data_IF_255071066975
#
_entry.id   IF_255071066975
#
_cell.length_a   1.000
_cell.length_b   1.000
_cell.length_c   1.000
_cell.angle_alpha   90.00
_cell.angle_beta   90.00
_cell.angle_gamma   90.00
#
_symmetry.space_group_name_H-M   'P 1'
#
loop_
_entity.id
_entity.type
_entity.pdbx_description
1 polymer ?
#
# COMPACT_ATOMS: atom_id res chain seq x y z
N UNK A 1 -10.89 9.53 10.76
CA UNK A 1 -11.54 10.97 10.29
C UNK A 1 -11.23 11.79 9.28
N UNK A 2 -11.91 11.33 8.50
CA UNK A 2 -11.27 13.10 6.47
C UNK A 2 -11.96 13.66 7.79
N UNK A 3 -10.54 15.08 7.19
CA UNK A 3 -10.76 16.62 7.30
C UNK A 3 -11.33 17.05 6.69
N UNK A 4 -12.63 18.29 6.88
CA UNK A 4 -13.10 18.84 5.48
C UNK A 4 -12.48 20.03 5.25
N UNK A 5 -11.50 20.45 6.21
CA UNK A 5 -10.31 21.21 5.59
C UNK A 5 -9.14 20.83 4.73
N UNK A 6 -8.90 19.98 5.26
CA UNK A 6 -7.74 19.44 4.06
C UNK A 6 -8.72 18.32 2.58
N UNK A 7 -9.97 18.07 2.26
CA UNK A 7 -10.33 17.80 1.45
C UNK A 7 -10.72 19.38 0.81
N UNK A 8 -11.57 20.51 1.45
CA UNK A 8 -11.46 21.61 0.62
C UNK A 8 -10.65 22.24 -0.11
N UNK A 9 -9.50 21.61 0.33
CA UNK A 9 -8.10 22.79 0.25
C UNK A 9 -7.63 21.75 -0.99
N UNK A 10 -7.97 20.35 -0.91
CA UNK A 10 -7.38 19.82 -2.16
C UNK A 10 -8.25 19.52 -3.68
N UNK A 11 -9.65 19.88 -3.18
CA UNK A 11 -10.60 20.04 -4.38
C UNK A 11 -10.74 21.73 -4.96
N UNK A 12 -10.08 22.98 -4.15
CA UNK A 12 -10.07 23.75 -4.37
C UNK A 12 -8.75 24.36 -5.08
N UNK A 13 -7.60 23.82 -5.09
CA UNK A 13 -6.37 24.00 -5.32
C UNK A 13 -6.10 22.54 -6.55
N UNK A 14 -6.33 21.59 -6.25
CA UNK A 14 -6.45 21.17 -7.21
C UNK A 14 -4.96 20.33 -7.44
N UNK A 15 -3.73 19.95 -6.27
CA UNK A 15 -2.12 20.29 -6.70
C UNK A 15 -1.76 18.97 -7.50
N UNK A 16 -2.44 18.19 -7.73
CA UNK A 16 -2.03 17.44 -8.70
C UNK A 16 -2.90 17.23 -10.35
N UNK A 17 -3.68 17.97 -10.50
CA UNK A 17 -4.82 19.03 -11.59
C UNK A 17 -5.25 17.49 -12.39
N UNK A 18 -6.08 17.22 -10.77
CA UNK A 18 -6.76 16.47 -11.16
C UNK A 18 -8.24 16.64 -12.33
N UNK A 19 -8.43 18.28 -12.28
CA UNK A 19 -9.63 18.72 -12.48
C UNK A 19 -10.70 19.07 -12.24
N UNK A 20 -10.98 18.97 -10.36
CA UNK A 20 -11.77 19.31 -9.64
C UNK A 20 -12.89 20.30 -10.20
N UNK A 21 -12.06 21.54 -10.83
CA UNK A 21 -13.04 22.87 -10.74
C UNK A 21 -14.11 22.93 -11.81
N UNK A 22 -14.55 22.50 -13.01
CA UNK A 22 -16.24 22.01 -13.60
C UNK A 22 -16.72 21.41 -12.37
N UNK A 23 -16.49 20.22 -11.90
CA UNK A 23 -17.17 19.76 -11.26
C UNK A 23 -17.71 20.31 -9.45
N UNK A 24 -16.91 21.21 -9.53
CA UNK A 24 -17.02 22.28 -8.19
C UNK A 24 -17.40 23.30 -8.27
N UNK A 25 -17.95 23.65 -9.68
CA UNK A 25 -18.43 25.19 -10.06
C UNK A 25 -20.21 24.36 -10.22
N UNK A 26 -20.31 23.19 -11.04
CA UNK A 26 -21.42 22.64 -11.36
C UNK A 26 -22.23 21.56 -10.05
N UNK A 27 -21.61 21.97 -8.89
CA UNK A 27 -22.39 21.05 -7.77
C UNK A 27 -21.88 19.81 -7.86
N UNK A 28 -21.51 18.98 -8.75
CA UNK A 28 -21.33 17.46 -9.01
C UNK A 28 -20.39 16.94 -8.17
N UNK A 29 -20.78 17.00 -6.85
CA UNK A 29 -20.19 16.23 -5.57
C UNK A 29 -19.63 14.64 -6.28
N UNK A 30 -20.31 14.00 -6.78
CA UNK A 30 -20.24 12.39 -7.45
C UNK A 30 -18.95 12.52 -7.91
N UNK A 31 -19.10 13.53 -9.14
CA UNK A 31 -17.83 13.37 -9.72
C UNK A 31 -16.34 13.98 -8.95
N UNK A 32 -16.30 14.90 -8.24
CA UNK A 32 -15.58 15.13 -7.31
C UNK A 32 -14.93 13.89 -6.52
N UNK A 33 -16.02 13.55 -6.10
CA UNK A 33 -15.76 12.08 -5.34
C UNK A 33 -14.88 10.77 -6.32
N UNK A 34 -15.61 10.94 -7.43
CA UNK A 34 -15.10 9.77 -8.24
C UNK A 34 -12.99 10.18 -8.40
N UNK A 35 -13.17 11.39 -9.29
CA UNK A 35 -11.74 11.50 -9.31
C UNK A 35 -10.65 11.40 -8.41
N UNK A 36 -11.29 11.76 -7.41
CA UNK A 36 -10.34 11.96 -5.69
C UNK A 36 -9.97 10.02 -5.50
N UNK A 37 -10.93 9.58 -6.00
CA UNK A 37 -10.74 7.66 -5.62
C UNK A 37 -10.20 7.38 -6.84
N UNK A 38 -9.78 7.61 -7.72
CA UNK A 38 -9.20 7.35 -8.90
C UNK A 38 -8.06 6.17 -8.77
N UNK A 39 -8.02 5.23 -9.05
CA UNK A 39 -7.34 4.28 -9.43
C UNK A 39 -6.06 4.31 -10.04
N UNK A 40 -6.47 5.52 -11.41
CA UNK A 40 -5.69 5.78 -12.69
C UNK A 40 -5.44 6.88 -12.86
N UNK A 41 -4.60 7.59 -13.22
CA UNK A 41 -4.33 8.95 -13.32
C UNK A 41 -3.37 9.95 -12.47
N UNK A 42 -3.29 11.58 -13.16
CA UNK A 42 -2.45 11.76 -11.78
C UNK A 42 -2.03 11.83 -10.64
N UNK A 43 -3.64 11.68 -9.75
CA UNK A 43 -3.93 11.65 -8.55
C UNK A 43 -3.46 9.71 -7.76
N UNK A 44 -3.41 8.87 -8.94
CA UNK A 44 -3.06 7.32 -8.39
C UNK A 44 -1.24 7.91 -8.45
N UNK A 45 -1.38 6.84 -7.16
CA UNK A 45 0.52 6.67 -6.97
C UNK A 45 0.43 5.09 -5.66
N UNK A 46 2.25 4.58 -5.91
CA UNK A 46 1.62 3.24 -5.09
C UNK A 46 1.93 3.53 -3.37
N UNK A 47 0.81 2.92 -2.68
CA UNK A 47 1.20 2.70 -1.39
C UNK A 47 1.73 1.77 -1.16
N UNK A 48 1.93 1.82 0.37
CA UNK A 48 2.39 0.52 0.82
C UNK A 48 1.13 -0.34 1.35
N UNK A 49 1.11 -1.33 1.43
CA UNK A 49 0.05 -2.60 2.01
C UNK A 49 0.26 -2.43 3.80
N UNK A 50 -0.73 -2.21 4.92
CA UNK A 50 -0.85 -2.93 5.90
C UNK A 50 -0.29 -4.26 6.70
N UNK A 51 -1.01 -4.83 5.47
CA UNK A 51 -0.40 -6.37 5.43
C UNK A 51 -1.23 -6.96 4.54
N UNK A 52 -0.59 -8.36 4.30
CA UNK A 52 -0.80 -9.19 3.45
C UNK A 52 -0.99 -10.60 3.98
N UNK A 53 -1.75 -11.81 2.97
CA UNK A 53 -2.29 -12.71 3.50
C UNK A 53 -1.39 -13.99 3.60
N UNK A 54 -1.08 -14.88 4.58
CA UNK A 54 -0.86 -15.72 4.75
C UNK A 54 -0.04 -16.51 3.57
N UNK A 55 -1.12 -16.89 2.41
CA UNK A 55 -0.43 -17.62 1.19
C UNK A 55 0.23 -16.48 0.34
N UNK A 56 0.21 -15.09 0.17
CA UNK A 56 0.87 -14.27 -0.79
C UNK A 56 2.29 -14.17 -0.13
N UNK A 57 2.30 -14.06 1.96
CA UNK A 57 3.77 -13.84 2.44
C UNK A 57 4.11 -15.02 1.47
N UNK A 58 3.81 -16.71 1.81
CA UNK A 58 4.42 -18.36 1.69
C UNK A 58 4.42 -17.85 -0.11
N UNK A 59 4.19 -17.92 -0.93
CA UNK A 59 4.63 -17.08 -2.13
C UNK A 59 5.64 -16.47 -2.35
N UNK A 60 5.43 -15.93 -1.69
CA UNK A 60 6.47 -14.56 -1.72
C UNK A 60 8.21 -15.19 -0.94
N UNK A 61 8.18 -16.08 -0.14
CA UNK A 61 9.07 -16.69 0.34
C UNK A 61 9.49 -17.90 -0.21
N UNK A 62 8.76 -19.10 -0.69
CA UNK A 62 9.02 -20.03 -1.48
C UNK A 62 10.22 -20.91 -2.31
N UNK A 63 10.59 -19.20 -2.88
CA UNK A 63 11.91 -19.90 -3.60
C UNK A 63 13.17 -19.78 -2.09
N UNK A 64 12.75 -18.59 -1.53
CA UNK A 64 13.62 -18.70 -0.26
C UNK A 64 14.08 -19.95 0.48
N UNK A 65 12.75 -20.57 0.83
CA UNK A 65 12.78 -21.84 1.82
C UNK A 65 13.24 -22.63 0.61
N UNK A 66 13.62 -23.12 -0.39
CA UNK A 66 13.57 -24.26 -1.11
C UNK A 66 15.27 -24.08 -1.45
N UNK A 67 15.72 -22.89 -1.65
CA UNK A 67 17.12 -22.26 -1.62
C UNK A 67 17.77 -22.40 -0.14
N UNK A 68 16.91 -22.55 0.94
CA UNK A 68 17.66 -22.49 2.56
C UNK A 68 18.43 -23.80 2.67
N UNK A 69 17.53 -24.78 2.19
CA UNK A 69 18.41 -26.00 2.44
C UNK A 69 19.49 -26.42 1.76
N UNK A 70 19.82 -25.56 0.67
CA UNK A 70 21.26 -25.73 0.13
C UNK A 70 22.39 -25.01 0.65
N UNK A 71 21.55 -23.89 1.61
CA UNK A 71 22.57 -23.33 2.25
C UNK A 71 23.18 -23.13 2.98
N UNK A 72 24.53 -22.58 3.42
CA UNK A 72 25.25 -22.80 4.68
C UNK A 72 24.44 -23.04 6.20
N UNK A 73 25.58 -23.70 7.08
CA UNK A 73 24.72 -23.69 8.21
C UNK A 73 24.65 -22.21 8.83
N UNK A 74 25.15 -21.90 9.01
CA UNK A 74 25.12 -20.48 8.96
C UNK A 74 23.64 -19.58 8.98
N UNK A 75 23.37 -19.61 7.13
CA UNK A 75 22.33 -18.93 7.43
C UNK A 75 21.07 -19.99 7.78
N UNK A 76 21.11 -21.62 7.67
CA UNK A 76 20.42 -22.32 8.05
C UNK A 76 19.68 -21.90 9.33
N UNK A 77 20.86 -21.33 10.30
CA UNK A 77 20.69 -21.37 11.58
C UNK A 77 20.36 -19.84 12.03
N UNK A 78 20.23 -19.08 10.93
CA UNK A 78 19.59 -17.70 11.21
C UNK A 78 18.43 -17.42 10.51
N UNK A 79 17.77 -17.77 9.69
CA UNK A 79 16.59 -18.15 9.19
C UNK A 79 15.68 -19.16 9.07
N UNK A 80 15.81 -19.96 9.82
CA UNK A 80 14.84 -21.19 9.50
C UNK A 80 13.92 -21.07 11.02
N UNK A 81 14.36 -20.62 12.02
CA UNK A 81 13.24 -20.21 13.33
C UNK A 81 12.40 -19.19 12.54
N UNK A 82 12.96 -18.22 12.43
CA UNK A 82 12.00 -17.21 11.74
C UNK A 82 11.13 -17.54 10.27
N UNK A 83 11.54 -18.61 9.97
CA UNK A 83 10.57 -18.74 8.42
C UNK A 83 9.48 -19.84 9.22
N UNK A 84 9.72 -20.46 10.36
CA UNK A 84 8.84 -21.59 11.10
C UNK A 84 7.73 -20.40 11.74
N UNK A 85 8.60 -19.51 12.58
CA UNK A 85 7.24 -18.59 13.21
C UNK A 85 6.43 -17.39 12.47
N UNK A 86 6.42 -17.07 11.14
CA UNK A 86 6.04 -16.67 10.32
C UNK A 86 4.97 -17.58 9.51
N UNK A 87 5.49 -19.30 9.25
CA UNK A 87 4.42 -20.00 8.61
C UNK A 87 2.85 -19.84 9.64
N UNK A 88 3.47 -19.76 10.85
CA UNK A 88 2.05 -20.09 11.80
C UNK A 88 0.89 -19.01 12.16
N UNK A 89 1.26 -17.99 11.50
CA UNK A 89 0.30 -16.72 11.39
C UNK A 89 -0.71 -16.63 10.37
N UNK A 90 -1.75 -16.07 10.28
CA UNK A 90 -3.21 -16.32 9.10
C UNK A 90 -3.10 -14.87 8.48
N UNK A 91 -2.38 -13.84 8.60
CA UNK A 91 -1.79 -12.96 8.06
C UNK A 91 -0.68 -11.82 8.90
N UNK A 92 0.27 -11.53 7.58
CA UNK A 92 1.43 -10.47 7.66
C UNK A 92 1.23 -9.54 7.63
N UNK A 93 1.70 -8.69 9.15
CA UNK A 93 1.72 -7.05 9.45
C UNK A 93 2.81 -6.80 8.84
N UNK A 94 2.34 -5.42 7.53
CA UNK A 94 3.69 -4.88 7.11
C UNK A 94 4.40 -3.83 7.71
N UNK A 95 5.02 -4.14 9.22
CA UNK A 95 5.57 -3.24 9.84
C UNK A 95 6.70 -3.24 9.57
N UNK A 96 7.70 -2.25 10.27
CA UNK A 96 9.19 -1.71 10.26
C UNK A 96 10.05 -3.50 10.24
N UNK A 97 9.21 -3.76 11.39
CA UNK A 97 10.20 -5.54 11.81
C UNK A 97 9.57 -6.10 10.67
N UNK A 98 8.78 -6.63 10.09
CA UNK A 98 8.71 -7.52 9.07
C UNK A 98 9.49 -7.01 8.11
N UNK A 99 9.38 -5.33 7.42
CA UNK A 99 9.84 -5.27 6.02
C UNK A 99 11.47 -5.36 6.44
N UNK A 100 11.50 -5.00 7.48
CA UNK A 100 13.65 -4.99 7.71
C UNK A 100 13.65 -6.64 7.76
N UNK A 101 12.88 -7.60 7.65
CA UNK A 101 13.37 -8.85 7.37
C UNK A 101 13.05 -9.38 5.99
N UNK A 102 12.39 -8.71 5.49
CA UNK A 102 12.21 -9.13 4.44
C UNK A 102 13.48 -8.66 3.22
N UNK A 103 13.54 -7.57 3.96
CA UNK A 103 14.90 -6.95 3.14
C UNK A 103 16.43 -7.41 3.40
N UNK A 104 16.30 -7.81 4.95
CA UNK A 104 17.73 -8.78 5.63
C UNK A 104 18.10 -10.35 4.23
N UNK A 105 16.45 -11.26 4.13
CA UNK A 105 16.38 -12.35 3.20
C UNK A 105 16.81 -11.61 1.75
N UNK A 106 16.42 -10.52 1.41
CA UNK A 106 16.73 -10.43 0.14
C UNK A 106 18.43 -9.75 -0.38
N UNK A 107 18.80 -9.60 0.66
CA UNK A 107 20.27 -9.31 1.04
C UNK A 107 20.99 -10.84 0.91
N UNK A 108 20.61 -11.90 1.82
CA UNK A 108 21.22 -12.55 1.72
C UNK A 108 20.89 -13.91 0.54
N UNK A 109 19.70 -13.93 -0.10
CA UNK A 109 18.89 -14.32 -1.04
C UNK A 109 18.53 -13.58 -2.45
N UNK A 110 19.33 -12.80 -2.77
CA UNK A 110 18.87 -11.96 -3.74
C UNK A 110 18.53 -12.34 -5.19
N UNK A 111 18.86 -13.83 -5.54
CA UNK A 111 18.60 -14.26 -5.95
C UNK A 111 16.97 -14.71 -6.38
N UNK A 112 16.74 -15.33 -5.03
CA UNK A 112 15.27 -15.90 -4.84
C UNK A 112 14.17 -14.74 -4.16
N UNK A 113 14.63 -14.16 -4.01
CA UNK A 113 13.91 -12.50 -3.23
C UNK A 113 14.46 -10.88 -3.69
N UNK A 114 14.94 -11.09 -5.06
CA UNK A 114 15.00 -9.57 -5.38
C UNK A 114 13.89 -8.67 -4.39
N UNK A 115 14.42 -7.18 -4.59
CA UNK A 115 13.81 -6.34 -3.73
C UNK A 115 12.63 -5.57 -4.16
N UNK A 116 12.52 -5.89 -5.57
CA UNK A 116 11.31 -5.41 -6.66
C UNK A 116 10.34 -6.85 -6.46
N UNK A 117 10.17 -7.99 -5.96
CA UNK A 117 9.46 -8.80 -5.48
C UNK A 117 8.64 -8.60 -4.08
N UNK A 118 9.29 -8.28 -3.09
CA UNK A 118 8.68 -7.67 -1.92
C UNK A 118 8.20 -6.62 -2.53
N UNK A 119 8.59 -5.31 -2.80
CA UNK A 119 7.95 -4.22 -3.75
C UNK A 119 6.09 -4.55 -4.12
N UNK A 120 6.20 -5.04 -5.07
CA UNK A 120 5.45 -5.87 -5.93
C UNK A 120 3.99 -6.61 -4.85
N UNK A 121 4.31 -7.86 -4.03
CA UNK A 121 3.68 -8.04 -2.83
C UNK A 121 3.29 -7.21 -1.80
N UNK A 122 4.21 -6.02 -1.64
CA UNK A 122 4.01 -5.29 -0.32
C UNK A 122 3.07 -3.82 -0.71
N UNK A 123 2.82 -4.03 -1.91
CA UNK A 123 2.23 -2.33 -2.32
C UNK A 123 1.20 -2.61 -3.34
N UNK A 124 0.60 -1.79 -3.82
CA UNK A 124 -0.53 -1.73 -4.94
C UNK A 124 -0.52 0.08 -5.16
N UNK A 125 -1.46 0.20 -6.71
CA UNK A 125 -1.58 1.47 -6.64
C UNK A 125 -3.14 1.88 -5.71
N UNK A 126 -2.91 3.06 -5.32
CA UNK A 126 -4.13 3.68 -4.46
C UNK A 126 -4.45 4.88 -4.87
N UNK A 127 -5.82 5.40 -4.12
CA UNK A 127 -5.93 6.24 -5.18
C UNK A 127 -5.33 8.00 -4.61
N UNK A 128 -6.05 9.25 -5.00
CA UNK A 128 -5.30 10.16 -4.30
C UNK A 128 -5.51 10.49 -2.33
N UNK A 129 -7.21 10.03 -2.54
CA UNK A 129 -7.56 9.80 -0.98
C UNK A 129 -6.71 8.97 0.22
N UNK A 130 -6.56 7.47 -0.86
CA UNK A 130 -5.52 6.70 0.32
C UNK A 130 -3.61 7.28 0.32
N UNK A 131 -3.48 8.63 -0.70
CA UNK A 131 -2.61 8.73 -0.30
C UNK A 131 -2.43 9.93 0.54
N UNK A 132 -3.81 10.64 0.28
CA UNK A 132 -3.89 11.48 2.01
C UNK A 132 -3.88 11.25 3.03
N UNK A 133 -4.73 10.68 3.19
CA UNK A 133 -5.73 10.05 4.45
C UNK A 133 -5.48 8.56 4.90
N UNK A 134 -4.22 7.69 4.09
CA UNK A 134 -4.06 6.35 4.66
C UNK A 134 -4.81 5.20 3.59
N UNK A 135 -4.13 4.30 3.80
CA UNK A 135 -4.47 2.51 2.85
C UNK A 135 -6.40 2.89 3.57
N UNK A 136 -7.33 2.66 2.34
CA UNK A 136 -8.66 2.04 2.75
C UNK A 136 -9.45 3.58 3.01
N UNK A 137 -8.46 4.36 3.04
CA UNK A 137 -9.85 5.94 2.92
C UNK A 137 -10.24 6.19 1.15
N UNK A 138 -11.26 6.46 1.63
CA UNK A 138 -12.27 6.84 0.35
C UNK A 138 -12.80 7.82 0.56
N UNK A 139 -13.26 9.15 -0.45
CA UNK A 139 -13.96 10.24 -0.37
C UNK A 139 -15.04 9.96 -0.74
N UNK A 140 -16.57 9.79 -0.23
CA UNK A 140 -17.75 10.24 -0.26
C UNK A 140 -18.20 11.24 -1.18
N UNK A 141 -19.43 11.32 -1.85
CA UNK A 141 -19.94 12.61 -2.04
C UNK A 141 -20.36 13.66 -1.14
N UNK A 142 -20.98 12.70 0.02
CA UNK A 142 -21.47 13.93 1.22
C UNK A 142 -19.95 14.60 1.94
N UNK A 143 -19.49 13.60 1.89
CA UNK A 143 -17.53 14.67 2.52
C UNK A 143 -17.11 15.62 1.97
N UNK A 144 -17.62 15.66 0.36
CA UNK A 144 -17.51 16.69 -0.50
C UNK A 144 -18.32 18.25 -0.58
N UNK A 145 -19.73 17.30 -0.14
CA UNK A 145 -20.75 17.98 0.08
C UNK A 145 -20.09 19.29 1.55
N UNK A 146 -19.80 18.37 2.32
CA UNK A 146 -19.64 18.61 3.94
C UNK A 146 -18.56 19.96 3.72
N UNK A 147 -17.17 19.33 2.98
CA UNK A 147 -15.84 20.11 2.75
C UNK A 147 -16.21 21.60 2.21
N UNK A 148 -17.25 21.36 0.96
CA UNK A 148 -17.46 22.54 0.40
C UNK A 148 -18.81 23.44 1.01
N UNK A 149 -19.52 23.49 2.10
CA UNK A 149 -20.34 23.91 2.81
C UNK A 149 -21.99 24.16 1.96
N UNK A 150 -22.16 22.71 1.56
CA UNK A 150 -23.24 22.82 0.77
C UNK A 150 -24.34 21.73 1.60
#
# INVERSE_FOLDING_TARGET
>A
MLSDAQLNTELTTDPMALGYAPYVTAGNDNECAALINALTGPGAATISLPSISHDTFALLIAPVVMALSGATTALQAKWTPMLNLIIGVTVVTLDATVLGLLSALSMDFPTYLPTASITAATSRIGSRAEVLWGSGASVQPIDVQHAMGR
#
